data_IF_966039212124
#
_entry.id   IF_966039212124
#
_cell.length_a   1.000
_cell.length_b   1.000
_cell.length_c   1.000
_cell.angle_alpha   90.00
_cell.angle_beta   90.00
_cell.angle_gamma   90.00
#
_symmetry.space_group_name_H-M   'P 1'
#
loop_
_entity.id
_entity.type
_entity.pdbx_description
1 polymer ?
#
# COMPACT_ATOMS: atom_id res chain seq x y z
N UNK A 1 3.36 60.19 2.02
CA UNK A 1 1.46 59.84 2.58
C UNK A 1 0.90 58.60 1.99
N UNK A 2 1.19 57.16 2.64
CA UNK A 2 0.01 56.91 3.76
C UNK A 2 -1.28 56.91 3.65
N UNK A 3 -1.46 55.34 3.79
CA UNK A 3 -2.79 54.67 3.97
C UNK A 3 -3.54 54.13 2.56
N UNK A 4 -3.87 52.42 3.16
CA UNK A 4 -4.29 51.33 3.59
C UNK A 4 -5.55 51.31 3.68
N UNK A 5 -5.87 49.99 3.31
CA UNK A 5 -7.01 49.01 3.58
C UNK A 5 -8.05 47.98 2.35
N UNK A 6 -8.11 46.84 2.15
CA UNK A 6 -8.42 46.14 3.12
C UNK A 6 -10.36 45.67 2.69
N UNK A 7 -10.03 44.57 1.66
CA UNK A 7 -11.32 43.69 2.19
C UNK A 7 -11.35 42.70 1.21
N UNK A 8 -11.56 41.40 2.21
CA UNK A 8 -11.88 40.21 1.67
C UNK A 8 -13.47 39.84 0.64
N UNK A 9 -12.29 38.38 0.48
CA UNK A 9 -13.27 37.09 0.45
C UNK A 9 -14.76 37.47 -0.66
N UNK A 10 -15.23 36.91 -1.25
CA UNK A 10 -16.41 35.91 -1.71
C UNK A 10 -16.45 35.77 -2.80
N UNK A 11 -16.53 34.17 -3.51
CA UNK A 11 -17.72 33.55 -4.06
C UNK A 11 -17.69 33.80 -5.31
N UNK A 12 -17.79 32.95 -6.55
CA UNK A 12 -18.83 32.29 -7.13
C UNK A 12 -18.45 32.38 -8.75
N UNK A 13 -19.08 31.21 -9.21
CA UNK A 13 -19.89 31.14 -10.85
C UNK A 13 -18.70 30.57 -11.83
N UNK A 14 -18.19 29.64 -12.10
CA UNK A 14 -19.00 28.06 -12.66
C UNK A 14 -18.55 28.61 -14.31
N UNK A 15 -17.86 27.64 -14.74
CA UNK A 15 -17.50 27.19 -15.90
C UNK A 15 -17.16 25.94 -16.09
N UNK A 16 -18.27 24.83 -16.12
CA UNK A 16 -17.99 24.11 -17.21
C UNK A 16 -16.91 23.23 -17.61
N UNK A 17 -16.69 22.27 -17.18
CA UNK A 17 -16.01 21.21 -17.68
C UNK A 17 -17.04 19.71 -17.64
N UNK A 18 -18.06 19.70 -18.21
CA UNK A 18 -18.99 18.13 -18.81
C UNK A 18 -17.19 17.63 -19.16
N UNK A 19 -16.96 16.72 -18.38
CA UNK A 19 -16.58 15.57 -18.52
C UNK A 19 -16.60 14.49 -17.39
N UNK A 20 -18.15 13.94 -18.35
CA UNK A 20 -18.55 12.47 -17.79
C UNK A 20 -17.67 11.33 -18.51
N UNK A 21 -17.07 11.12 -17.53
CA UNK A 21 -16.26 9.78 -17.02
C UNK A 21 -16.19 9.78 -15.27
N UNK A 22 -17.16 8.63 -15.28
CA UNK A 22 -16.81 8.50 -13.58
C UNK A 22 -15.48 7.97 -13.73
N UNK A 23 -14.84 8.95 -13.42
CA UNK A 23 -12.59 8.33 -13.10
C UNK A 23 -13.56 8.19 -11.14
N UNK A 24 -13.55 6.51 -11.36
CA UNK A 24 -13.60 5.96 -10.10
C UNK A 24 -11.68 6.51 -9.07
N UNK A 25 -12.01 6.89 -8.25
CA UNK A 25 -11.44 7.31 -7.74
C UNK A 25 -10.57 6.10 -7.11
N UNK A 26 -9.92 5.05 -7.71
CA UNK A 26 -9.31 4.12 -7.55
C UNK A 26 -8.50 4.49 -6.06
N UNK A 27 -8.49 4.34 -4.77
CA UNK A 27 -7.43 4.33 -4.10
C UNK A 27 -6.06 3.80 -4.42
N UNK A 28 -5.29 4.85 -4.04
CA UNK A 28 -4.17 4.78 -4.50
C UNK A 28 -3.29 3.86 -4.09
N UNK A 29 -3.62 3.04 -3.26
CA UNK A 29 -3.26 2.34 -1.94
C UNK A 29 -3.63 0.93 -2.20
N UNK A 30 -2.74 -0.25 -2.63
CA UNK A 30 -3.16 -1.87 -2.97
C UNK A 30 -3.19 -2.00 -1.22
N UNK A 31 -3.53 -3.35 -1.38
CA UNK A 31 -4.22 -4.04 0.30
C UNK A 31 -2.84 -3.92 1.18
N UNK A 32 -3.28 -3.62 2.32
CA UNK A 32 -2.22 -3.38 3.29
C UNK A 32 -2.10 -5.19 4.13
N UNK A 33 -1.21 -5.71 4.66
CA UNK A 33 -0.80 -7.03 5.22
C UNK A 33 -0.23 -6.64 6.18
N UNK A 34 -0.85 -6.71 7.75
CA UNK A 34 0.12 -6.51 8.95
C UNK A 34 0.48 -7.71 9.49
N UNK A 35 1.59 -8.06 9.88
CA UNK A 35 1.99 -8.95 10.26
C UNK A 35 2.83 -9.08 11.41
N UNK A 36 2.50 -9.91 12.54
CA UNK A 36 3.46 -9.98 14.34
C UNK A 36 4.98 -11.17 13.33
N UNK A 37 6.19 -10.50 13.32
CA UNK A 37 7.53 -10.99 13.47
C UNK A 37 8.38 -11.23 14.94
N UNK A 38 8.76 -12.52 15.13
CA UNK A 38 9.85 -12.94 16.05
C UNK A 38 10.57 -11.55 16.25
N UNK A 39 10.88 -11.16 17.56
CA UNK A 39 12.14 -10.05 17.74
C UNK A 39 13.19 -10.17 17.06
N UNK A 40 13.73 -11.90 17.02
CA UNK A 40 14.85 -11.44 16.29
C UNK A 40 14.82 -11.16 14.51
N UNK A 41 13.65 -11.87 13.98
CA UNK A 41 13.36 -11.90 12.55
C UNK A 41 13.15 -9.78 12.66
N UNK A 42 12.79 -9.45 13.42
CA UNK A 42 12.55 -8.03 13.17
C UNK A 42 14.33 -7.25 12.74
N UNK A 43 14.86 -7.66 13.64
CA UNK A 43 16.16 -7.23 13.83
C UNK A 43 17.15 -7.45 12.90
N UNK A 44 16.83 -8.59 12.36
CA UNK A 44 17.83 -9.26 11.00
C UNK A 44 16.94 -8.58 10.12
N UNK A 45 16.09 -8.08 9.66
CA UNK A 45 15.42 -7.72 8.77
C UNK A 45 15.87 -6.02 8.56
N UNK A 46 15.57 -5.49 9.73
CA UNK A 46 16.09 -3.87 10.07
C UNK A 46 17.76 -3.70 9.54
N UNK A 47 18.52 -4.91 10.19
CA UNK A 47 20.05 -4.60 9.89
C UNK A 47 20.27 -4.66 8.47
N UNK A 48 19.43 -5.74 7.38
CA UNK A 48 19.11 -5.82 6.30
C UNK A 48 19.11 -5.06 5.18
N UNK A 49 18.11 -4.36 5.54
CA UNK A 49 17.34 -3.11 5.23
C UNK A 49 18.19 -1.47 4.95
N UNK A 50 18.54 -1.72 6.20
CA UNK A 50 19.99 -0.53 6.48
C UNK A 50 21.45 -0.54 5.44
N UNK A 51 21.70 -2.16 5.70
CA UNK A 51 22.90 -1.93 4.82
C UNK A 51 22.61 -2.17 3.07
N UNK A 52 21.72 -2.14 3.31
CA UNK A 52 20.72 -1.99 1.72
C UNK A 52 20.86 -0.63 1.46
N UNK A 53 20.71 0.09 2.25
CA UNK A 53 19.84 0.89 2.06
C UNK A 53 18.60 1.74 1.51
N UNK A 54 17.75 0.75 2.32
CA UNK A 54 16.29 0.95 1.85
C UNK A 54 15.55 0.73 2.65
N UNK A 55 14.42 0.81 2.61
CA UNK A 55 13.04 0.80 3.38
C UNK A 55 12.91 -0.59 4.32
N UNK A 56 12.38 -0.84 5.21
CA UNK A 56 11.74 -1.95 5.30
C UNK A 56 10.51 -2.65 4.52
N UNK A 57 9.58 -1.63 3.90
CA UNK A 57 8.43 -2.10 3.73
C UNK A 57 8.83 -2.58 1.72
N UNK A 58 10.22 -1.80 1.25
CA UNK A 58 10.48 -2.03 0.05
C UNK A 58 11.00 -3.54 0.55
N UNK A 59 12.09 -3.60 1.09
CA UNK A 59 12.58 -4.84 1.18
C UNK A 59 11.64 -6.47 1.48
N UNK A 60 10.41 -6.21 2.61
CA UNK A 60 9.60 -6.99 2.30
C UNK A 60 9.10 -7.52 1.17
N UNK A 61 8.70 -5.83 0.25
CA UNK A 61 7.51 -6.60 -1.06
C UNK A 61 8.66 -7.43 -1.91
N UNK A 62 10.04 -7.13 -2.43
CA UNK A 62 10.92 -7.95 -2.78
C UNK A 62 10.89 -9.12 -2.47
N UNK A 63 11.02 -9.56 -0.99
CA UNK A 63 11.29 -11.10 -0.56
C UNK A 63 9.88 -11.82 -1.13
N UNK A 64 8.63 -10.72 -0.79
CA UNK A 64 7.57 -11.82 -1.04
C UNK A 64 7.55 -11.79 -2.99
N UNK A 65 7.63 -10.77 -3.74
CA UNK A 65 8.25 -11.01 -4.80
C UNK A 65 8.63 -12.40 -5.13
N UNK A 66 10.14 -12.27 -5.03
CA UNK A 66 10.95 -13.61 -4.96
C UNK A 66 10.74 -14.65 -4.65
N UNK A 67 9.86 -14.84 -3.53
CA UNK A 67 8.93 -16.20 -3.03
C UNK A 67 7.69 -16.60 -3.59
N UNK A 68 7.05 -15.26 -4.59
CA UNK A 68 5.78 -15.59 -5.17
C UNK A 68 6.84 -16.00 -6.95
N UNK A 69 8.01 -15.49 -7.22
CA UNK A 69 7.97 -16.16 -8.81
C UNK A 69 8.81 -17.20 -8.65
N UNK A 70 9.40 -17.69 -7.02
CA UNK A 70 10.00 -19.08 -6.92
C UNK A 70 9.27 -20.38 -7.00
N UNK A 71 8.05 -19.68 -6.48
CA UNK A 71 7.24 -20.82 -5.77
C UNK A 71 5.60 -20.88 -6.21
N UNK A 72 5.15 -19.52 -6.80
CA UNK A 72 3.60 -19.09 -7.46
C UNK A 72 3.07 -20.38 -8.01
N UNK A 73 4.42 -21.10 -9.07
CA UNK A 73 3.72 -22.59 -9.79
C UNK A 73 3.56 -23.68 -9.66
N UNK A 74 4.16 -23.90 -7.63
CA UNK A 74 3.86 -25.23 -7.14
C UNK A 74 2.88 -25.01 -6.30
N UNK A 75 2.52 -26.15 -6.74
CA UNK A 75 1.79 -26.12 -4.73
C UNK A 75 2.13 -26.31 -3.65
N UNK A 76 2.00 -24.96 -3.35
CA UNK A 76 3.39 -25.08 -1.85
C UNK A 76 1.83 -25.84 -1.09
N UNK A 77 2.57 -26.88 -0.38
CA UNK A 77 1.90 -27.18 0.65
C UNK A 77 2.78 -26.50 1.62
N UNK A 78 2.18 -25.40 2.07
CA UNK A 78 2.10 -24.92 3.58
C UNK A 78 1.62 -25.27 4.28
N UNK A 79 2.58 -25.59 5.77
CA UNK A 79 2.35 -26.19 7.06
C UNK A 79 1.10 -25.39 7.35
N UNK A 80 -0.02 -24.97 6.56
CA UNK A 80 -1.33 -24.23 6.81
C UNK A 80 -2.22 -25.92 6.59
N UNK A 81 -3.04 -26.79 7.88
CA UNK A 81 -3.53 -27.90 7.51
C UNK A 81 -4.80 -26.69 7.57
N UNK A 82 -4.78 -26.33 6.33
CA UNK A 82 -6.35 -26.13 5.83
C UNK A 82 -7.10 -26.92 5.19
N UNK A 83 -7.65 -27.40 6.35
CA UNK A 83 -8.86 -28.82 5.89
C UNK A 83 -9.76 -27.50 4.99
N UNK A 84 -9.66 -28.20 3.91
CA UNK A 84 -10.63 -27.12 2.40
C UNK A 84 -12.24 -27.61 3.61
N UNK A 85 -12.58 -26.19 4.03
CA UNK A 85 -14.27 -25.97 3.90
C UNK A 85 -14.88 -25.82 2.56
N UNK A 86 -14.55 -27.52 1.85
CA UNK A 86 -15.96 -27.57 0.98
C UNK A 86 -17.01 -27.02 1.54
N UNK A 87 -17.66 -26.16 0.81
CA UNK A 87 -18.59 -25.84 0.46
C UNK A 87 -19.56 -24.90 1.62
N UNK A 88 -20.13 -23.34 1.45
CA UNK A 88 -21.31 -23.11 1.54
C UNK A 88 -22.00 -22.38 0.26
N UNK A 89 -22.80 -23.56 0.17
CA UNK A 89 -23.73 -22.81 -0.87
C UNK A 89 -23.89 -21.73 -1.71
#
# INVERSE_FOLDING_TARGET
MMHVASTKNIKRTERFVMVSAATKIQPKTGPRITVSLPQHDHLALSALAERCDVSLSWLTRQAIAEFLANHGKEDLQLPLNLEKKASHQ
#
